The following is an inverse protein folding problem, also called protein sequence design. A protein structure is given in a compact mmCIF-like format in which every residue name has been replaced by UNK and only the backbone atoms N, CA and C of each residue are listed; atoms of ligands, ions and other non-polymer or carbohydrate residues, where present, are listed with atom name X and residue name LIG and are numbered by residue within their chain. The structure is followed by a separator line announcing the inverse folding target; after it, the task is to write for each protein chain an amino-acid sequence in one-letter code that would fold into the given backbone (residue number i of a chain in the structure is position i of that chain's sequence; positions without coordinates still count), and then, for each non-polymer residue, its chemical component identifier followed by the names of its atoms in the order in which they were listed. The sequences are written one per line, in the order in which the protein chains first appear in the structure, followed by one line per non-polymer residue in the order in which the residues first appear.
data_IF_115153148464
#
_entry.id   IF_115153148464
#
_cell.length_a   1.000
_cell.length_b   1.000
_cell.length_c   1.000
_cell.angle_alpha   90.00
_cell.angle_beta   90.00
_cell.angle_gamma   90.00
#
_symmetry.space_group_name_H-M   'P 1'
#
loop_
_entity.id
_entity.type
_entity.pdbx_description
1 polymer ?
#
# COMPACT_ATOMS: atom_id res chain seq x y z
N UNK A 1 -11.83 7.74 -1.52
CA UNK A 1 -12.86 8.52 -1.85
C UNK A 1 -12.55 10.41 -1.74
N UNK A 2 -12.74 10.34 -0.79
CA UNK A 2 -11.99 12.34 -0.74
C UNK A 2 -10.76 12.50 -1.21
N UNK A 3 -9.51 11.85 -1.73
CA UNK A 3 -8.29 12.09 -2.10
C UNK A 3 -9.21 12.45 -3.58
N UNK A 4 -9.44 10.82 -4.03
CA UNK A 4 -9.96 11.35 -5.19
C UNK A 4 -10.70 12.23 -5.73
N UNK A 5 -11.95 12.63 -4.88
CA UNK A 5 -13.44 13.50 -5.10
C UNK A 5 -12.07 14.90 -5.26
N UNK A 6 -11.27 15.09 -4.15
CA UNK A 6 -10.82 16.52 -4.48
C UNK A 6 -9.59 16.24 -5.74
N UNK A 7 -8.83 15.48 -5.97
CA UNK A 7 -7.92 15.52 -7.01
C UNK A 7 -9.01 15.94 -8.80
N UNK A 8 -9.96 15.55 -8.34
CA UNK A 8 -10.95 16.26 -9.46
C UNK A 8 -10.91 14.94 -10.86
N UNK A 9 -10.40 14.34 -11.19
CA UNK A 9 -10.25 13.14 -12.35
C UNK A 9 -11.60 12.69 -12.44
N UNK A 10 -11.92 12.65 -13.28
CA UNK A 10 -13.24 12.04 -13.44
C UNK A 10 -13.49 10.27 -13.52
N UNK A 11 -14.56 9.53 -13.03
CA UNK A 11 -14.30 7.99 -12.78
C UNK A 11 -14.05 7.26 -14.12
N UNK A 12 -14.60 7.77 -15.29
CA UNK A 12 -13.72 7.14 -16.07
C UNK A 12 -12.57 7.52 -16.95
N UNK A 13 -11.99 8.11 -16.05
CA UNK A 13 -10.51 8.17 -16.54
C UNK A 13 -9.40 7.59 -14.97
N UNK A 14 -9.99 6.74 -14.48
CA UNK A 14 -9.64 6.38 -13.37
C UNK A 14 -9.87 5.11 -12.99
N UNK A 15 -8.52 4.15 -12.78
CA UNK A 15 -8.32 2.85 -12.48
C UNK A 15 -7.79 2.42 -11.55
N UNK A 16 -8.60 1.67 -10.90
CA UNK A 16 -7.93 1.22 -9.63
C UNK A 16 -7.54 -0.51 -9.71
N UNK A 17 -6.61 -0.88 -9.55
CA UNK A 17 -5.82 -2.45 -9.75
C UNK A 17 -5.68 -3.05 -8.73
N UNK A 18 -6.13 -3.24 -8.00
CA UNK A 18 -5.89 -4.68 -7.21
C UNK A 18 -4.88 -6.17 -7.04
N UNK A 19 -3.95 -6.24 -6.36
CA UNK A 19 -3.78 -7.74 -6.04
C UNK A 19 -4.86 -8.40 -5.10
N UNK A 20 -4.37 -9.29 -4.05
CA UNK A 20 -5.36 -10.33 -3.48
C UNK A 20 -5.18 -10.27 -2.11
N UNK A 21 -6.18 -10.36 -1.00
CA UNK A 21 -5.79 -9.82 0.22
C UNK A 21 -6.85 -8.89 0.47
N UNK A 22 -7.56 -8.57 2.11
CA UNK A 22 -8.41 -7.93 2.09
C UNK A 22 -8.41 -6.46 1.20
N UNK A 23 -7.23 -6.34 1.24
CA UNK A 23 -6.53 -4.60 0.00
C UNK A 23 -7.82 -4.91 -1.50
N UNK A 24 -7.86 -5.85 -1.56
CA UNK A 24 -8.27 -6.60 -3.10
C UNK A 24 -10.16 -5.64 -3.00
N UNK A 25 -10.73 -5.59 -2.00
CA UNK A 25 -11.81 -5.21 -1.92
C UNK A 25 -11.76 -3.38 -2.35
N UNK A 26 -11.29 -2.80 -2.81
CA UNK A 26 -10.96 -1.53 -2.58
C UNK A 26 -11.58 -0.83 -4.07
N UNK A 27 -11.82 -1.85 -5.24
CA UNK A 27 -12.08 -2.27 -6.39
C UNK A 27 -13.54 -1.91 -6.57
N UNK A 28 -14.23 -3.01 -5.74
CA UNK A 28 -15.90 -2.56 -5.33
C UNK A 28 -16.35 -1.61 -4.60
N UNK A 29 -15.61 -1.05 -4.38
CA UNK A 29 -16.21 0.36 -3.47
C UNK A 29 -16.07 1.41 -4.33
N UNK A 30 -15.18 1.40 -5.43
CA UNK A 30 -15.40 2.78 -6.19
C UNK A 30 -16.14 2.70 -6.93
N UNK A 31 -16.68 4.03 -7.46
CA UNK A 31 -17.32 4.18 -8.96
C UNK A 31 -16.42 4.77 -10.01
N UNK A 32 -15.59 4.00 -10.68
CA UNK A 32 -14.32 3.63 -11.13
C UNK A 32 -14.38 2.98 -11.94
N UNK A 33 -13.30 2.71 -13.12
CA UNK A 33 -12.52 1.53 -13.57
C UNK A 33 -12.29 0.30 -12.40
N UNK A 34 -12.16 -1.15 -12.25
CA UNK A 34 -11.43 -1.70 -11.26
C UNK A 34 -11.42 -2.81 -11.88
N UNK A 35 -10.62 -3.73 -11.22
CA UNK A 35 -9.86 -4.66 -11.69
C UNK A 35 -9.12 -5.38 -10.52
N UNK A 36 -9.67 -6.93 -10.20
CA UNK A 36 -9.19 -7.46 -9.41
C UNK A 36 -8.03 -8.44 -10.28
N UNK A 37 -6.74 -8.62 -9.70
CA UNK A 37 -5.54 -9.59 -10.36
C UNK A 37 -5.25 -10.63 -9.55
N UNK A 38 -4.33 -10.97 -9.74
CA UNK A 38 -3.78 -12.28 -9.03
C UNK A 38 -2.95 -11.77 -7.97
N UNK A 39 -2.39 -12.79 -6.88
CA UNK A 39 -1.85 -12.29 -6.03
C UNK A 39 -0.26 -12.11 -6.13
N UNK A 40 -0.05 -10.69 -6.00
CA UNK A 40 1.32 -10.14 -5.86
C UNK A 40 1.17 -9.70 -7.46
N UNK A 41 0.34 -9.76 -8.61
CA UNK A 41 0.51 -9.31 -9.69
C UNK A 41 -0.11 -8.06 -10.05
N UNK A 42 -0.85 -6.71 -8.71
CA UNK A 42 -1.06 -5.68 -9.14
C UNK A 42 -0.04 -4.55 -9.63
N UNK A 43 0.91 -4.33 -9.57
CA UNK A 43 2.10 -3.39 -10.13
C UNK A 43 2.16 -4.03 -11.38
N UNK A 44 2.18 -4.91 -12.16
CA UNK A 44 2.32 -5.71 -13.39
C UNK A 44 1.26 -5.08 -14.20
N UNK A 45 -0.05 -5.40 -13.67
CA UNK A 45 -0.73 -5.03 -14.37
C UNK A 45 -1.07 -3.38 -14.79
N UNK A 46 -1.25 -2.99 -13.46
CA UNK A 46 -1.12 -1.53 -13.60
C UNK A 46 -0.01 -0.49 -14.55
N UNK A 47 0.69 -1.16 -14.45
CA UNK A 47 2.13 -0.93 -15.57
C UNK A 47 1.44 -1.47 -16.88
N UNK A 48 0.90 -2.02 -17.26
CA UNK A 48 0.17 -2.39 -18.31
C UNK A 48 -0.84 -1.67 -18.73
N UNK A 49 -1.68 -1.33 -18.13
CA UNK A 49 -3.10 -0.42 -18.11
C UNK A 49 -2.13 1.37 -18.09
N UNK A 50 -1.16 1.82 -17.22
CA UNK A 50 -0.68 3.02 -17.50
C UNK A 50 -0.05 3.07 -18.83
N UNK A 51 0.21 2.09 -19.19
CA UNK A 51 1.59 2.10 -20.71
C UNK A 51 0.29 2.01 -22.15
N UNK A 52 -0.60 1.42 -21.75
CA UNK A 52 -1.46 1.42 -22.71
C UNK A 52 -2.80 3.02 -23.10
N UNK A 53 -3.02 3.44 -21.90
CA UNK A 53 -3.54 4.49 -21.74
C UNK A 53 -3.07 5.27 -20.85
N UNK A 54 -1.82 6.43 -21.20
CA UNK A 54 -1.33 7.32 -20.69
C UNK A 54 -1.92 8.28 -19.63
N UNK A 55 -2.99 8.44 -20.42
CA UNK A 55 -4.00 9.62 -19.33
C UNK A 55 -5.28 9.19 -18.65
N UNK A 56 -4.58 7.87 -18.66
CA UNK A 56 -6.30 7.23 -17.35
C UNK A 56 -5.20 7.63 -15.85
N UNK A 57 -5.85 8.00 -14.89
CA UNK A 57 -5.37 7.79 -13.29
C UNK A 57 -5.34 6.41 -12.93
N UNK A 58 -4.07 5.90 -12.86
CA UNK A 58 -4.14 4.80 -12.48
C UNK A 58 -3.66 4.51 -10.84
N UNK A 59 -4.41 4.01 -10.20
CA UNK A 59 -4.64 3.61 -8.97
C UNK A 59 -3.87 1.86 -8.51
N UNK A 60 -2.86 1.79 -8.12
CA UNK A 60 -2.25 0.09 -7.54
C UNK A 60 -2.67 0.14 -6.03
N UNK A 61 -3.30 -0.98 -5.69
CA UNK A 61 -3.84 -1.19 -4.54
C UNK A 61 -3.31 -2.63 -3.70
N UNK A 62 -2.65 -2.65 -2.98
CA UNK A 62 -1.81 -4.09 -2.30
C UNK A 62 -1.98 -4.22 -1.28
N UNK A 63 -2.15 -5.16 -0.21
CA UNK A 63 -1.32 -5.44 1.34
C UNK A 63 -0.21 -5.50 1.38
N UNK A 64 0.58 -5.32 2.45
CA UNK A 64 2.21 -5.42 2.36
C UNK A 64 2.78 -7.21 2.08
N UNK A 65 1.91 -8.15 2.44
CA UNK A 65 2.18 -9.08 1.94
C UNK A 65 1.99 -9.45 0.47
N UNK A 66 0.90 -8.87 -0.24
CA UNK A 66 0.74 -8.87 -1.55
C UNK A 66 1.54 -8.51 -2.18
N UNK A 67 1.68 -7.19 -1.62
CA UNK A 67 2.69 -6.49 -3.00
C UNK A 67 4.23 -6.64 -2.37
N UNK A 68 4.63 -6.87 -1.21
CA UNK A 68 6.39 -7.45 -0.88
C UNK A 68 6.64 -8.32 -0.78
N UNK A 69 5.87 -9.47 -0.85
CA UNK A 69 6.37 -10.94 -0.32
C UNK A 69 6.27 -11.33 -2.53
N UNK A 70 4.94 -11.98 -2.62
CA UNK A 70 4.94 -12.61 -3.98
C UNK A 70 5.18 -11.79 -4.83
N UNK A 71 4.60 -9.92 -4.96
CA UNK A 71 4.56 -9.32 -5.27
C UNK A 71 6.20 -8.20 -5.58
N UNK A 72 7.02 -8.77 -4.70
CA UNK A 72 8.14 -7.78 -4.36
C UNK A 72 9.15 -7.66 -5.36
N UNK A 73 9.23 -8.59 -6.65
CA UNK A 73 9.77 -8.11 -8.01
C UNK A 73 9.14 -7.30 -9.03
N UNK A 74 7.81 -6.89 -8.97
CA UNK A 74 7.03 -5.99 -9.52
C UNK A 74 6.96 -4.92 -9.07
N UNK A 75 6.61 -4.66 -7.40
CA UNK A 75 7.39 -3.95 -6.77
C UNK A 75 8.24 -3.16 -7.32
N UNK A 76 9.75 -3.69 -6.80
CA UNK A 76 11.15 -3.08 -7.86
C UNK A 76 10.52 -2.68 -8.70
N UNK A 77 10.39 -3.48 -9.71
CA UNK A 77 10.47 -2.99 -11.09
C UNK A 77 9.51 -2.03 -11.53
N UNK A 78 8.30 -1.54 -10.57
CA UNK A 78 7.88 -0.63 -10.70
C UNK A 78 8.26 0.80 -11.05
N UNK A 79 8.75 0.97 -9.43
CA UNK A 79 9.84 1.79 -9.05
C UNK A 79 11.13 2.47 -9.98
N UNK A 80 11.62 1.41 -10.00
CA UNK A 80 13.19 1.30 -10.70
C UNK A 80 12.46 2.15 -12.13
N UNK A 81 11.50 1.74 -12.82
CA UNK A 81 10.86 1.59 -14.49
C UNK A 81 10.10 3.25 -14.58
N UNK A 82 10.03 3.98 -13.39
CA UNK A 82 9.48 5.45 -12.55
C UNK A 82 7.74 5.83 -13.45
N UNK A 83 7.31 4.45 -13.77
CA UNK A 83 5.41 4.43 -14.24
C UNK A 83 5.25 5.49 -13.50
N UNK A 84 4.24 6.05 -14.05
CA UNK A 84 3.41 7.34 -13.42
C UNK A 84 1.86 6.37 -13.05
N UNK A 85 2.37 5.99 -11.37
CA UNK A 85 1.59 4.54 -11.37
C UNK A 85 1.11 5.61 -9.63
N UNK A 86 0.03 5.65 -9.23
CA UNK A 86 0.11 5.43 -7.70
C UNK A 86 -0.61 4.47 -6.96
N UNK A 87 0.70 3.70 -6.24
CA UNK A 87 0.67 2.67 -5.39
C UNK A 87 0.64 2.75 -4.08
N UNK A 88 -0.66 2.15 -3.73
CA UNK A 88 -1.05 2.41 -2.16
C UNK A 88 -0.56 0.94 -1.83
N UNK A 89 -0.15 1.02 -0.22
CA UNK A 89 0.46 0.12 0.47
C UNK A 89 -0.45 -0.13 1.57
N UNK A 90 -1.35 -0.93 1.97
CA UNK A 90 -2.19 -1.04 3.06
C UNK A 90 -1.55 -2.36 4.23
N UNK A 91 -0.19 -1.86 5.19
CA UNK A 91 -0.04 -2.38 5.78
C UNK A 91 -0.09 -2.68 7.09
N UNK A 92 -0.76 -4.01 7.08
CA UNK A 92 -1.13 -4.65 8.97
C UNK A 92 -0.31 -5.50 9.48
N UNK A 93 0.98 -5.49 9.13
CA UNK A 93 1.94 -6.89 9.78
C UNK A 93 1.35 -8.11 9.17
N UNK A 94 0.17 -8.31 8.58
CA UNK A 94 -0.05 -10.15 8.64
C UNK A 94 -1.03 -10.07 7.31
N UNK A 95 -1.15 -11.26 6.62
CA UNK A 95 -1.74 -11.94 5.72
C UNK A 95 -3.26 -12.36 6.91
N UNK A 96 -4.34 -11.34 6.53
CA UNK A 96 -5.62 -11.21 6.97
C UNK A 96 -6.54 -11.94 6.86
N UNK A 97 -6.84 -11.94 5.29
CA UNK A 97 -7.63 -12.97 4.21
C UNK A 97 -7.16 -14.22 4.58
N UNK A 98 -6.35 -14.71 4.61
CA UNK A 98 -6.15 -16.30 4.94
C UNK A 98 -5.92 -16.73 6.71
N UNK A 99 -6.43 -16.10 7.17
CA UNK A 99 -6.65 -16.50 8.75
C UNK A 99 -5.16 -15.86 9.50
N UNK A 100 -4.00 -15.23 9.07
CA UNK A 100 -3.03 -14.88 10.55
C UNK A 100 -1.70 -15.31 10.07
N UNK A 101 -1.50 -16.00 8.91
CA UNK A 101 0.07 -15.83 8.84
C UNK A 101 0.83 -14.85 9.01
N UNK A 102 2.16 -14.58 9.22
CA UNK A 102 2.89 -13.33 8.89
C UNK A 102 3.23 -12.84 7.89
N UNK A 103 3.37 -11.72 7.75
CA UNK A 103 3.69 -10.86 6.72
C UNK A 103 5.24 -10.65 6.36
N UNK A 104 6.18 -10.13 5.22
CA UNK A 104 7.27 -9.86 5.10
C UNK A 104 7.15 -8.63 6.03
N UNK A 105 6.38 -7.52 6.84
CA UNK A 105 6.37 -6.66 7.38
C UNK A 105 6.63 -6.91 8.65
N UNK A 106 5.59 -8.31 8.90
CA UNK A 106 5.92 -8.44 10.34
C UNK A 106 7.14 -8.42 11.28
N UNK A 107 6.96 -7.97 12.97
CA UNK A 107 8.00 -8.23 13.31
C UNK A 107 8.90 -9.63 13.62
N UNK A 108 10.20 -9.69 14.03
CA UNK A 108 10.80 -10.74 13.88
C UNK A 108 10.48 -11.22 15.29
N UNK A 109 9.97 -12.81 15.26
CA UNK A 109 9.93 -13.70 16.87
C UNK A 109 8.02 -13.29 16.55
N UNK A 110 7.02 -13.08 15.72
CA UNK A 110 6.24 -12.96 15.65
C UNK A 110 5.71 -14.26 15.63
N UNK A 111 4.84 -14.26 16.80
CA UNK A 111 3.98 -15.80 16.48
C UNK A 111 2.56 -15.97 16.28
N UNK A 112 2.38 -17.00 14.85
CA UNK A 112 1.14 -17.86 14.13
C UNK A 112 0.60 -19.01 14.03
N UNK A 113 0.11 -18.72 13.84
CA UNK A 113 -0.29 -20.59 13.74
C UNK A 113 -0.06 -21.52 12.57
N UNK A 114 0.62 -20.46 11.67
CA UNK A 114 2.00 -21.45 10.74
C UNK A 114 3.71 -21.38 11.04
N UNK A 115 3.43 -20.62 12.01
CA UNK A 115 5.08 -20.01 12.69
C UNK A 115 4.79 -20.17 14.39
N UNK A 116 4.44 -21.24 14.97
CA UNK A 116 4.49 -21.11 16.45
C UNK A 116 5.14 -20.90 17.23
N UNK A 117 6.67 -21.70 17.00
CA UNK A 117 8.02 -20.48 17.26
C UNK A 117 8.35 -19.15 17.15
N UNK A 118 7.65 -18.78 16.17
CA UNK A 118 7.72 -17.06 16.03
C UNK A 118 8.68 -17.06 14.67
N UNK A 119 8.82 -15.94 13.69
CA UNK A 119 9.19 -15.45 12.57
C UNK A 119 10.83 -15.12 13.43
N UNK A 120 11.48 -15.94 11.67
CA UNK A 120 13.40 -15.87 12.03
C UNK A 120 13.81 -14.37 11.15
N UNK A 121 13.16 -14.52 10.03
CA UNK A 121 13.32 -13.25 9.16
C UNK A 121 13.36 -11.38 9.84
N UNK A 122 13.87 -10.75 9.97
CA UNK A 122 13.47 -9.74 9.75
C UNK A 122 12.66 -8.59 8.83
N UNK A 123 12.06 -7.54 9.35
CA UNK A 123 10.85 -7.18 8.37
C UNK A 123 11.59 -6.57 7.44
N UNK A 124 10.37 -6.56 5.96
CA UNK A 124 10.80 -5.59 5.21
C UNK A 124 10.47 -4.12 5.48
N UNK A 125 11.56 -2.88 5.56
CA UNK A 125 11.58 -1.08 5.21
C UNK A 125 10.65 -1.06 3.95
N UNK A 126 9.42 -0.79 3.66
CA UNK A 126 8.90 -0.39 2.65
C UNK A 126 9.37 0.86 2.22
N UNK A 127 10.18 1.11 2.84
CA UNK A 127 10.49 3.40 2.36
C UNK A 127 12.12 2.44 1.57
N UNK A 128 12.93 2.18 2.88
CA UNK A 128 14.25 1.32 1.90
C UNK A 128 14.15 0.63 0.75
N UNK A 129 12.82 -0.41 0.77
CA UNK A 129 12.96 -1.30 -0.46
C UNK A 129 12.51 -0.19 -1.50
N UNK A 130 11.40 0.82 -1.46
CA UNK A 130 11.53 2.13 -2.61
C UNK A 130 12.52 2.52 -2.70
N UNK A 131 13.19 3.36 -1.88
CA UNK A 131 14.43 4.00 -2.36
C UNK A 131 16.00 3.00 -3.34
N UNK A 132 15.49 1.88 -2.25
CA UNK A 132 16.66 0.74 -2.65
C UNK A 132 16.69 0.58 -4.12
N UNK A 133 15.06 0.47 -4.77
CA UNK A 133 14.70 -0.01 -6.33
C UNK A 133 14.55 1.47 -6.72
N UNK A 134 15.47 2.23 -6.93
CA UNK A 134 15.42 3.89 -7.26
C UNK A 134 13.69 4.47 -7.48
N UNK A 135 13.07 4.48 -6.36
CA UNK A 135 11.44 5.13 -6.02
C UNK A 135 12.28 6.51 -5.82
N UNK A 136 10.78 7.57 -6.23
CA UNK A 136 11.42 8.85 -6.19
C UNK A 136 10.45 9.30 -5.30
N UNK A 137 10.08 8.75 -5.01
CA UNK A 137 8.17 9.42 -3.87
C UNK A 137 8.10 7.87 -2.77
N UNK A 138 8.27 8.59 -1.92
CA UNK A 138 7.19 7.32 -0.74
C UNK A 138 6.64 8.59 0.16
N UNK A 139 5.67 8.32 0.89
CA UNK A 139 5.05 9.03 1.82
C UNK A 139 4.47 7.58 2.49
N UNK A 140 4.31 8.07 3.88
CA UNK A 140 3.46 7.13 4.90
C UNK A 140 1.95 7.88 6.07
N UNK A 141 1.33 7.26 6.27
CA UNK A 141 0.27 7.24 6.63
C UNK A 141 -0.43 6.58 7.90
N UNK A 142 -1.14 7.16 8.33
CA UNK A 142 -1.72 5.88 9.38
C UNK A 142 -3.79 5.87 9.08
N UNK A 143 -3.90 4.71 9.07
CA UNK A 143 -5.26 4.60 8.76
C UNK A 143 -6.50 5.48 9.51
N UNK A 144 -6.18 5.64 10.76
CA UNK A 144 -6.81 6.84 11.23
C UNK A 144 -6.57 8.30 11.75
N UNK A 145 -5.52 8.46 10.64
CA UNK A 145 -5.47 9.89 9.95
C UNK A 145 -5.71 10.13 8.73
N UNK A 146 -7.35 10.24 8.50
CA UNK A 146 -8.05 10.66 7.35
C UNK A 146 -7.36 12.27 6.53
N UNK A 147 -7.29 12.81 7.39
CA UNK A 147 -6.72 14.39 6.74
C UNK A 147 -5.32 13.88 5.99
N UNK A 148 -3.93 13.41 6.85
CA UNK A 148 -2.67 13.22 6.20
C UNK A 148 -2.85 11.71 5.40
N UNK A 149 -3.83 11.18 5.38
CA UNK A 149 -3.88 10.42 4.17
C UNK A 149 -4.56 10.85 2.97
N UNK A 150 -5.32 11.88 2.75
CA UNK A 150 -5.59 12.33 1.90
C UNK A 150 -4.61 13.42 1.25
N UNK A 151 -3.83 13.92 1.97
CA UNK A 151 -2.64 14.74 1.51
C UNK A 151 -1.63 14.10 0.73
N UNK A 152 -1.15 12.87 1.36
CA UNK A 152 0.07 11.71 0.90
C UNK A 152 -0.56 11.48 -0.51
N UNK A 153 -2.04 11.16 -0.70
CA UNK A 153 -2.52 10.78 -1.85
C UNK A 153 -2.61 11.48 -2.37
N UNK A 154 -2.86 13.01 -2.36
CA UNK A 154 -3.02 14.13 -3.54
C UNK A 154 -1.79 14.41 -3.93
N UNK A 155 -0.28 14.03 -3.42
CA UNK A 155 0.78 14.60 -3.36
C UNK A 155 1.58 13.26 -4.30
N UNK A 156 1.12 12.42 -3.86
CA UNK A 156 1.45 11.57 -4.73
C UNK A 156 0.83 11.21 -6.22
N UNK A 157 -0.48 11.49 -6.61
CA UNK A 157 -1.09 11.89 -7.21
C UNK A 157 -0.02 13.33 -8.13
N UNK A 158 0.29 14.35 -7.81
CA UNK A 158 0.65 15.07 -8.56
C UNK A 158 2.25 14.66 -8.72
N UNK A 159 2.85 13.72 -8.10
CA UNK A 159 3.93 13.46 -8.35
C UNK A 159 4.25 12.64 -10.05
N UNK A 160 5.61 13.03 -11.12
CA UNK A 160 5.49 12.77 -12.37
C UNK A 160 6.38 11.32 -12.53
N UNK A 161 5.99 10.17 -12.03
CA UNK A 161 6.20 8.70 -11.70
C UNK A 161 5.80 8.36 -11.02
N UNK A 162 6.33 6.99 -10.84
CA UNK A 162 5.98 5.96 -9.48
C UNK A 162 6.07 6.64 -7.97
N UNK A 163 4.80 6.62 -7.59
CA UNK A 163 4.79 6.95 -6.01
C UNK A 163 4.36 5.84 -5.29
N UNK A 164 5.18 5.98 -3.96
CA UNK A 164 4.32 4.59 -2.82
C UNK A 164 3.72 5.82 -1.84
N UNK A 165 2.46 4.98 -1.42
CA UNK A 165 1.66 5.50 0.02
C UNK A 165 1.48 4.52 0.82
N UNK A 166 2.68 4.37 1.45
CA UNK A 166 1.95 3.04 2.87
C UNK A 166 1.01 3.65 3.76
N UNK A 167 0.15 3.68 3.91
CA UNK A 167 -0.89 3.59 5.29
C UNK A 167 -0.88 1.95 5.78
N UNK A 168 -0.69 2.53 7.20
CA UNK A 168 -0.28 1.57 8.55
C UNK A 168 -1.88 1.04 8.41
N UNK A 169 -2.31 0.09 9.10
CA UNK A 169 -3.98 0.00 9.15
C UNK A 169 -3.55 -1.02 10.09
N UNK A 170 -5.08 -1.03 11.12
CA UNK A 170 -4.95 -2.74 11.80
C UNK A 170 -5.83 -3.51 11.31
N UNK A 171 -5.44 -4.54 11.47
CA UNK A 171 -6.23 -6.02 11.50
C UNK A 171 -6.48 -6.32 12.85
N UNK A 172 -7.75 -5.87 13.62
CA UNK A 172 -8.60 -6.08 14.55
C UNK A 172 -8.81 -7.50 14.92
N UNK A 173 -8.72 -8.69 13.84
CA UNK A 173 -9.50 -9.77 14.18
C UNK A 173 -7.72 -10.50 14.36
N UNK A 174 -6.71 -10.40 13.09
CA UNK A 174 -5.43 -11.34 13.18
C UNK A 174 -4.09 -11.04 13.77
N UNK A 175 -3.83 -9.11 14.12
CA UNK A 175 -3.12 -8.78 14.50
C UNK A 175 -3.20 -6.69 15.23
N UNK A 176 -4.26 -7.17 15.73
CA UNK A 176 -4.80 -5.68 16.59
C UNK A 176 -3.59 -5.32 17.44
N UNK A 177 -3.40 -4.05 17.33
CA UNK A 177 -2.94 -2.72 17.93
C UNK A 177 -1.75 -2.77 17.47
N UNK A 178 -1.25 -3.56 16.03
CA UNK A 178 0.27 -3.28 15.47
C UNK A 178 0.67 -2.02 15.66
N UNK A 179 0.14 -1.21 15.19
CA UNK A 179 0.65 0.40 15.16
C UNK A 179 -0.13 1.47 16.37
N UNK A 180 -0.62 0.90 17.81
CA UNK A 180 -1.14 1.70 18.14
C UNK A 180 -0.19 2.77 18.73
N UNK A 181 1.29 3.04 18.62
CA UNK A 181 1.79 3.77 18.58
C UNK A 181 1.83 4.99 17.96
N UNK A 182 1.20 4.87 16.99
CA UNK A 182 1.16 6.11 15.89
C UNK A 182 -0.48 6.50 15.92
N UNK A 183 -1.27 5.23 16.22
CA UNK A 183 -2.61 5.39 15.72
C UNK A 183 -3.08 6.55 16.86
N UNK A 184 -2.86 6.60 17.80
CA UNK A 184 -3.64 7.83 18.45
C UNK A 184 -2.93 9.08 17.97
N UNK A 185 -3.88 10.33 17.77
CA UNK A 185 -3.15 11.63 17.35
C UNK A 185 -1.78 11.91 18.73
N UNK A 186 -2.66 11.27 20.50
CA UNK A 186 -1.45 11.87 21.06
C UNK A 186 -0.48 11.31 21.22
N UNK A 187 -0.08 9.48 20.68
CA UNK A 187 0.93 9.04 20.24
C UNK A 187 1.77 9.35 18.80
N UNK A 188 0.95 9.81 17.64
CA UNK A 188 1.51 9.84 16.46
C UNK A 188 2.48 11.63 17.30
N UNK A 189 2.04 12.54 18.01
CA UNK A 189 2.59 13.77 18.27
C UNK A 189 4.10 13.27 18.96
N UNK A 190 4.10 12.16 19.59
CA UNK A 190 4.95 11.56 20.67
C UNK A 190 5.95 10.97 19.90
N UNK A 191 5.79 9.58 18.69
CA UNK A 191 6.43 8.76 18.02
C UNK A 191 6.35 8.93 16.06
N UNK A 192 5.93 10.30 15.76
CA UNK A 192 6.17 10.20 14.30
C UNK A 192 6.52 11.52 14.07
N UNK A 193 7.78 11.22 12.99
CA UNK A 193 8.29 12.55 12.52
C UNK A 193 7.68 12.94 11.06
N UNK A 194 7.09 13.91 11.31
CA UNK A 194 6.89 15.05 9.95
C UNK A 194 7.61 15.74 9.11
N UNK A 195 8.05 14.96 7.78
CA UNK A 195 9.01 15.58 7.21
C UNK A 195 8.19 16.15 5.95
N UNK A 196 8.61 17.66 5.89
CA UNK A 196 8.23 18.81 5.17
C UNK A 196 8.78 18.82 3.85
#
# INVERSE_FOLDING_TARGET
HKAMAEIGVPPHQTAVISGIGCSSRLPHYMNTYGMNTIHGRAAAIATGCKVTNPELAVWQVSGDGDGLAIGGNHFIHANRRNINLNMILLNNRIYGLTKGQYSPTSPRGFVSKSSPYGTVEDPFQPAELCFGARGHFFARAVATDAAGTIEILKAAYNHKGASVCEILQNCVIFNNGTHDSVAKKEDRAKNAIYLE
#
